data_IF_555252071387
#
_entry.id   IF_555252071387
#
_cell.length_a   1.000
_cell.length_b   1.000
_cell.length_c   1.000
_cell.angle_alpha   90.00
_cell.angle_beta   90.00
_cell.angle_gamma   90.00
#
_symmetry.space_group_name_H-M   'P 1'
#
loop_
_entity.id
_entity.type
_entity.pdbx_description
1 polymer ?
#
# COMPACT_ATOMS: atom_id res chain seq x y z
N UNK A 1 9.85 8.58 5.20
CA UNK A 1 9.20 7.68 6.14
C UNK A 1 8.91 6.56 5.62
N UNK A 2 7.97 6.70 4.47
CA UNK A 2 7.53 5.35 3.92
C UNK A 2 7.82 4.73 3.36
N UNK A 3 10.02 4.99 2.97
CA UNK A 3 10.47 4.10 2.57
C UNK A 3 10.94 2.96 4.12
N UNK A 4 11.11 3.78 5.17
CA UNK A 4 11.45 3.04 6.67
C UNK A 4 10.34 1.88 6.62
N UNK A 5 9.26 2.08 6.62
CA UNK A 5 7.78 1.70 7.01
C UNK A 5 6.92 0.66 5.70
N UNK A 6 7.87 0.04 4.78
CA UNK A 6 7.57 -0.98 3.81
C UNK A 6 6.72 -2.18 3.92
N UNK A 7 6.58 -2.54 5.24
CA UNK A 7 6.37 -3.73 5.38
C UNK A 7 5.09 -4.16 4.92
N UNK A 8 4.04 -2.72 5.10
CA UNK A 8 2.52 -2.84 4.76
C UNK A 8 2.03 -1.49 4.54
N UNK A 9 1.09 -1.98 3.20
CA UNK A 9 1.07 -0.39 2.91
C UNK A 9 0.02 0.36 4.27
N UNK A 10 -0.80 -0.47 4.24
CA UNK A 10 -1.91 0.22 5.43
C UNK A 10 -1.28 0.79 6.83
N UNK A 11 -0.26 -0.64 7.11
CA UNK A 11 0.66 0.59 8.20
C UNK A 11 1.43 1.68 8.00
N UNK A 12 2.06 1.72 6.16
CA UNK A 12 2.75 2.75 6.06
C UNK A 12 1.88 4.05 5.80
N UNK A 13 0.50 4.10 5.16
CA UNK A 13 0.12 5.29 5.25
C UNK A 13 -0.62 5.65 6.88
N UNK A 14 -1.30 4.61 7.78
CA UNK A 14 -1.54 5.24 9.04
C UNK A 14 -0.13 5.82 9.79
N UNK A 15 0.81 5.31 9.65
CA UNK A 15 2.01 5.54 10.68
C UNK A 15 2.47 6.63 10.28
N UNK A 16 2.77 6.82 8.52
CA UNK A 16 3.11 8.24 8.29
C UNK A 16 2.29 8.88 8.14
N UNK A 17 1.40 8.92 7.87
CA UNK A 17 0.34 10.02 8.05
C UNK A 17 -0.05 10.53 9.23
N UNK A 18 0.02 9.99 10.56
CA UNK A 18 -0.16 10.24 11.93
C UNK A 18 1.27 11.32 12.24
N UNK A 19 2.20 10.46 11.69
CA UNK A 19 3.41 11.42 11.68
C UNK A 19 3.95 12.75 11.38
N UNK A 20 3.08 12.51 10.16
CA UNK A 20 3.19 13.60 9.04
C UNK A 20 2.43 14.90 8.83
N UNK A 21 1.24 14.16 9.67
CA UNK A 21 -0.01 15.27 9.81
C UNK A 21 0.42 16.52 10.44
N UNK A 22 1.35 16.72 11.86
CA UNK A 22 1.26 17.93 12.48
C UNK A 22 2.45 18.44 11.71
N UNK A 23 3.52 18.03 11.17
CA UNK A 23 4.53 18.74 9.77
C UNK A 23 3.88 19.19 8.60
N UNK A 24 3.19 19.08 8.54
CA UNK A 24 2.35 19.37 6.93
C UNK A 24 1.84 20.46 7.48
N UNK A 25 0.59 20.58 8.56
CA UNK A 25 -0.14 21.69 9.23
C UNK A 25 0.86 22.52 9.69
N UNK A 26 1.63 22.92 9.97
CA UNK A 26 2.41 23.48 10.63
C UNK A 26 3.72 24.47 9.44
N UNK A 27 3.87 23.27 8.53
CA UNK A 27 3.89 23.93 7.40
C UNK A 27 2.85 24.28 6.19
N UNK A 28 1.80 24.43 6.75
CA UNK A 28 0.56 25.08 5.80
C UNK A 28 0.16 24.78 4.44
N UNK A 29 0.82 22.91 4.70
CA UNK A 29 0.29 22.37 3.10
C UNK A 29 -1.70 21.87 3.50
N UNK A 30 -1.79 21.82 2.08
CA UNK A 30 -2.78 21.40 2.34
C UNK A 30 -3.72 19.62 2.85
N UNK A 31 -4.34 19.08 3.78
CA UNK A 31 -4.26 17.62 3.87
C UNK A 31 -4.40 17.18 3.20
N UNK A 32 -4.93 17.39 1.44
CA UNK A 32 -5.68 16.82 0.69
C UNK A 32 -3.99 16.22 -0.32
N UNK A 33 -2.66 17.14 -0.05
CA UNK A 33 -1.52 16.99 -0.45
C UNK A 33 -0.84 15.80 0.29
N UNK A 34 -0.77 15.68 1.60
CA UNK A 34 -0.49 15.00 2.40
C UNK A 34 -0.76 13.51 2.15
N UNK A 35 -2.61 13.43 2.14
CA UNK A 35 -2.88 11.88 1.19
C UNK A 35 -2.59 11.53 -0.06
N UNK A 36 -2.93 12.12 -0.96
CA UNK A 36 -2.33 12.17 -1.76
C UNK A 36 -0.71 11.40 -2.04
N UNK A 37 -0.09 12.39 -1.19
CA UNK A 37 1.45 11.74 -0.87
C UNK A 37 1.57 10.17 -0.60
N UNK A 38 0.70 10.01 0.63
CA UNK A 38 0.36 8.74 1.67
C UNK A 38 -0.22 7.46 0.27
N UNK A 39 -1.12 8.09 -0.27
CA UNK A 39 -2.01 6.66 -1.29
C UNK A 39 -0.57 6.78 -2.26
N UNK A 40 -0.04 7.64 -3.04
CA UNK A 40 0.93 7.47 -3.92
C UNK A 40 1.86 6.71 -3.87
N UNK A 41 2.09 6.62 -2.49
CA UNK A 41 3.62 5.92 -2.08
C UNK A 41 3.39 4.57 -1.10
N UNK A 42 2.60 4.72 -0.20
CA UNK A 42 2.56 3.52 0.46
C UNK A 42 2.44 1.87 -0.47
N UNK A 43 1.89 1.70 -1.49
CA UNK A 43 1.70 0.95 -1.95
C UNK A 43 3.09 0.69 -2.87
N UNK A 44 3.12 1.66 -3.47
CA UNK A 44 4.26 1.64 -4.66
C UNK A 44 5.46 0.99 -3.41
N UNK A 45 5.94 1.84 -2.38
CA UNK A 45 7.05 1.48 -1.85
C UNK A 45 7.48 -0.12 -1.58
N UNK A 46 5.86 -0.55 -1.22
CA UNK A 46 5.78 -2.39 -0.68
C UNK A 46 5.90 -2.73 -2.24
N UNK A 47 4.98 -3.06 -2.99
CA UNK A 47 5.72 -3.51 -3.93
C UNK A 47 6.99 -3.60 -4.59
N UNK A 48 7.64 -2.71 -4.71
CA UNK A 48 9.33 -2.65 -5.16
C UNK A 48 10.44 -3.22 -4.16
N UNK A 49 9.90 -3.24 -2.91
CA UNK A 49 10.70 -3.13 -1.62
C UNK A 49 10.70 -5.31 -1.46
N UNK A 50 11.77 -5.90 -1.71
CA UNK A 50 11.34 -7.23 -1.47
C UNK A 50 11.35 -7.25 0.17
N UNK A 51 10.45 -8.40 0.63
CA UNK A 51 10.15 -8.48 2.01
C UNK A 51 9.12 -7.77 2.79
N UNK A 52 8.62 -7.00 2.05
CA UNK A 52 6.71 -6.65 2.27
C UNK A 52 5.98 -7.76 2.30
N UNK A 53 4.54 -7.77 3.01
CA UNK A 53 3.41 -8.55 2.76
C UNK A 53 3.14 -8.46 1.20
N UNK A 54 3.21 -7.73 0.12
CA UNK A 54 2.93 -7.61 -1.06
C UNK A 54 3.92 -8.43 -1.74
N UNK A 55 5.52 -8.67 -0.91
CA UNK A 55 6.33 -9.10 -2.35
C UNK A 55 6.31 -10.23 -2.12
N UNK A 56 5.54 -11.19 -0.55
CA UNK A 56 5.46 -12.26 -0.31
C UNK A 56 4.38 -13.00 -0.64
N UNK A 57 3.43 -11.99 -1.22
CA UNK A 57 1.86 -13.05 -1.65
C UNK A 57 2.29 -12.85 -2.81
N UNK A 58 2.98 -11.61 -4.20
CA UNK A 58 3.35 -12.06 -5.49
C UNK A 58 4.06 -13.21 -5.29
N UNK A 59 5.27 -13.43 -4.86
CA UNK A 59 5.84 -14.04 -5.02
C UNK A 59 5.54 -15.97 -5.03
N UNK A 60 4.47 -15.71 -3.90
CA UNK A 60 4.00 -17.15 -4.13
C UNK A 60 2.64 -17.50 -5.01
N UNK A 61 2.55 -16.42 -5.45
CA UNK A 61 1.50 -16.24 -6.55
C UNK A 61 1.86 -17.06 -7.63
N UNK A 62 3.24 -15.99 -8.20
CA UNK A 62 4.58 -16.49 -9.22
C UNK A 62 4.71 -18.04 -9.29
N UNK A 63 4.67 -18.64 -8.35
CA UNK A 63 5.62 -19.56 -7.68
C UNK A 63 4.78 -20.65 -8.01
N UNK A 64 3.14 -20.64 -7.94
CA UNK A 64 2.12 -21.19 -8.08
C UNK A 64 1.78 -21.78 -10.07
N UNK A 65 2.35 -21.41 -10.45
CA UNK A 65 2.53 -20.89 -12.23
C UNK A 65 3.91 -21.60 -13.06
N UNK A 66 2.77 -22.66 -13.16
CA UNK A 66 3.87 -23.85 -13.98
C UNK A 66 5.09 -23.23 -14.63
N UNK A 67 5.01 -22.46 -15.45
CA UNK A 67 5.34 -21.25 -16.44
C UNK A 67 6.95 -20.51 -15.82
N UNK A 68 6.27 -19.84 -14.25
CA UNK A 68 7.12 -19.64 -13.79
C UNK A 68 8.72 -20.52 -13.54
N UNK A 69 8.07 -21.69 -12.94
CA UNK A 69 8.65 -22.94 -12.48
C UNK A 69 9.50 -23.40 -13.29
N UNK A 70 9.31 -23.36 -14.55
CA UNK A 70 10.26 -24.24 -15.58
C UNK A 70 11.22 -23.02 -16.15
N UNK A 71 11.19 -21.50 -15.62
CA UNK A 71 12.21 -20.82 -15.74
C UNK A 71 13.71 -20.75 -14.83
N UNK A 72 13.57 -21.91 -14.27
CA UNK A 72 14.78 -21.68 -13.60
C UNK A 72 15.48 -21.32 -12.62
N UNK A 73 14.31 -20.23 -11.90
CA UNK A 73 14.49 -19.40 -10.57
C UNK A 73 14.63 -20.48 -9.39
N UNK A 74 15.49 -19.95 -8.48
CA UNK A 74 15.95 -21.26 -7.29
C UNK A 74 14.91 -20.98 -6.30
N UNK A 75 13.94 -20.09 -6.12
CA UNK A 75 12.58 -20.16 -5.08
C UNK A 75 11.86 -18.78 -5.74
N UNK A 76 10.64 -19.03 -4.65
CA UNK A 76 9.60 -17.63 -5.39
C UNK A 76 9.91 -16.54 -4.98
N UNK A 77 10.52 -15.72 -3.96
CA UNK A 77 11.61 -15.02 -4.05
C UNK A 77 12.17 -14.16 -4.66
N UNK A 78 13.02 -14.93 -6.05
CA UNK A 78 13.79 -14.76 -6.67
C UNK A 78 13.06 -14.42 -8.05
N UNK A 79 11.87 -15.23 -8.36
CA UNK A 79 11.40 -14.58 -9.32
C UNK A 79 10.85 -13.35 -9.18
N UNK A 80 10.43 -13.35 -8.09
CA UNK A 80 9.88 -11.84 -7.50
C UNK A 80 10.46 -10.45 -7.80
N UNK A 81 12.08 -11.16 -7.61
CA UNK A 81 13.00 -10.07 -7.39
C UNK A 81 13.77 -9.32 -8.94
N UNK A 82 13.87 -10.49 -9.45
CA UNK A 82 13.66 -10.10 -10.90
C UNK A 82 12.85 -9.46 -11.70
N UNK A 83 11.71 -9.62 -11.22
CA UNK A 83 10.62 -8.88 -11.86
C UNK A 83 10.20 -7.64 -11.47
N UNK A 84 10.83 -6.95 -10.06
CA UNK A 84 10.47 -6.02 -9.46
C UNK A 84 10.84 -4.49 -10.39
N UNK A 85 12.36 -4.65 -10.70
CA UNK A 85 12.37 -3.59 -11.43
C UNK A 85 11.70 -3.02 -13.23
N UNK A 86 10.87 -4.42 -13.07
CA UNK A 86 9.64 -4.28 -14.11
C UNK A 86 7.72 -3.74 -14.22
N UNK A 87 8.15 -3.30 -12.30
CA UNK A 87 7.22 -2.53 -11.94
C UNK A 87 6.77 -1.13 -12.29
N UNK A 88 7.01 -0.87 -13.49
CA UNK A 88 7.19 0.68 -13.96
C UNK A 88 5.75 1.64 -13.16
N UNK A 89 4.54 1.37 -12.91
CA UNK A 89 3.44 1.63 -12.63
C UNK A 89 4.15 2.77 -10.77
N UNK A 90 4.64 1.34 -9.99
CA UNK A 90 5.03 1.67 -8.87
C UNK A 90 6.38 2.59 -9.02
N UNK A 91 7.27 2.80 -9.88
CA UNK A 91 8.66 3.55 -10.21
C UNK A 91 8.11 4.44 -10.46
N UNK A 92 7.50 5.13 -11.42
CA UNK A 92 6.45 6.26 -11.79
C UNK A 92 5.42 6.87 -11.13
N UNK A 93 4.50 6.31 -10.09
CA UNK A 93 4.21 6.88 -9.08
C UNK A 93 4.83 6.99 -8.31
N UNK A 94 6.50 6.52 -7.72
CA UNK A 94 7.35 7.13 -6.57
C UNK A 94 8.13 8.40 -7.01
N UNK A 95 8.29 8.21 -8.51
CA UNK A 95 9.01 9.62 -9.29
C UNK A 95 7.65 10.51 -9.61
N UNK A 96 6.51 10.46 -9.96
CA UNK A 96 5.69 11.54 -9.84
C UNK A 96 5.62 12.24 -8.25
N UNK A 97 5.05 11.38 -7.56
CA UNK A 97 5.21 11.60 -5.79
C UNK A 97 6.29 12.52 -5.73
N UNK A 98 7.62 12.39 -5.86
CA UNK A 98 9.04 12.98 -5.55
C UNK A 98 8.47 13.99 -6.21
N UNK A 99 8.81 14.55 -7.46
CA UNK A 99 8.41 15.44 -8.39
C UNK A 99 7.44 16.36 -7.67
N UNK A 100 6.25 15.65 -7.46
CA UNK A 100 5.30 16.95 -6.72
C UNK A 100 5.72 17.13 -5.71
N UNK A 101 6.42 16.56 -4.76
CA UNK A 101 6.84 16.66 -2.88
C UNK A 101 8.01 17.86 -3.48
N UNK A 102 8.61 17.91 -4.50
CA UNK A 102 9.80 18.99 -4.79
C UNK A 102 9.53 20.45 -5.59
N UNK A 103 7.78 20.15 -5.64
CA UNK A 103 7.44 21.58 -6.04
C UNK A 103 7.06 21.83 -8.24
N UNK A 104 7.96 20.67 -8.36
CA UNK A 104 8.49 20.29 -9.98
C UNK A 104 6.95 20.49 -10.51
N UNK A 105 5.93 19.77 -10.35
CA UNK A 105 4.69 18.95 -10.81
C UNK A 105 3.89 20.45 -10.55
N UNK A 106 3.42 20.49 -11.70
CA UNK A 106 1.99 21.66 -11.61
C UNK A 106 0.98 21.25 -10.57
N UNK A 107 0.07 21.99 -9.90
CA UNK A 107 -1.44 21.54 -9.11
C UNK A 107 -2.31 21.76 -9.52
N UNK A 108 -3.13 20.83 -10.70
CA UNK A 108 -3.99 20.52 -10.97
C UNK A 108 -5.55 20.53 -10.43
N UNK A 109 -6.71 21.14 -11.19
CA UNK A 109 -7.92 20.78 -10.59
C UNK A 109 -8.11 20.70 -9.31
N UNK A 110 -8.47 19.79 -8.38
CA UNK A 110 -8.80 19.62 -7.13
C UNK A 110 -7.84 19.71 -6.38
N UNK A 111 -6.78 19.87 -6.41
CA UNK A 111 -5.41 19.98 -5.89
C UNK A 111 -5.01 20.92 -5.96
N UNK A 112 -5.14 22.16 -7.21
CA UNK A 112 -4.84 23.63 -7.15
C UNK A 112 -6.18 23.96 -6.15
N UNK A 113 -6.77 23.54 -6.00
CA UNK A 113 -8.00 24.36 -5.46
C UNK A 113 -7.66 24.45 -3.92
N UNK A 114 -7.39 22.76 -3.39
CA UNK A 114 -6.44 22.97 -1.97
C UNK A 114 -5.65 23.83 -1.52
N UNK A 115 -4.84 23.92 -2.33
CA UNK A 115 -3.47 24.99 -2.01
C UNK A 115 -3.76 26.50 -2.03
N UNK A 116 -4.99 26.72 -2.92
CA UNK A 116 -5.60 28.22 -3.31
C UNK A 116 -6.13 28.48 -2.23
N UNK A 117 -6.89 27.28 -1.43
CA UNK A 117 -7.89 27.55 -0.47
C UNK A 117 -6.65 27.72 0.94
N UNK A 118 -5.50 27.51 0.80
CA UNK A 118 -4.80 27.40 2.11
C UNK A 118 -3.91 28.84 1.91
N UNK A 119 -3.84 29.09 1.24
CA UNK A 119 -3.09 30.18 0.77
C UNK A 119 -4.29 31.71 0.99
N UNK A 120 -5.70 31.55 0.91
CA UNK A 120 -6.45 32.85 1.31
C UNK A 120 -6.87 31.93 2.49
N UNK A 121 -7.27 31.28 3.21
CA UNK A 121 -7.80 31.33 4.52
C UNK A 121 -6.79 30.79 5.59
N UNK A 122 -5.83 29.94 5.31
CA UNK A 122 -5.20 29.63 6.19
C UNK A 122 -5.90 28.04 6.69
N UNK A 123 -6.37 27.95 6.16
CA UNK A 123 -7.74 26.69 6.57
C UNK A 123 -6.92 25.40 5.64
N UNK A 124 -6.39 24.03 6.23
CA UNK A 124 -5.42 23.16 5.80
C UNK A 124 -6.35 21.67 5.13
N UNK A 125 -7.84 22.35 5.47
CA UNK A 125 -8.86 21.24 5.01
C UNK A 125 -10.09 21.74 5.01
N UNK A 126 -10.94 21.15 3.80
CA UNK A 126 -12.13 21.71 3.62
C UNK A 126 -13.09 21.19 4.64
N UNK A 127 -13.66 22.26 4.75
CA UNK A 127 -15.14 22.00 5.57
C UNK A 127 -15.87 20.98 5.84
N UNK A 128 -15.98 20.15 4.66
CA UNK A 128 -16.61 19.06 4.16
C UNK A 128 -15.90 18.07 5.05
N UNK A 129 -14.52 17.91 5.10
CA UNK A 129 -13.78 16.88 5.84
C UNK A 129 -13.65 17.46 7.60
N UNK A 130 -14.32 18.40 7.77
CA UNK A 130 -14.21 18.59 9.07
C UNK A 130 -14.49 17.51 10.13
N UNK A 131 -15.80 16.78 10.00
CA UNK A 131 -15.86 15.91 10.33
C UNK A 131 -14.84 14.64 10.74
N UNK A 132 -14.39 14.39 9.50
CA UNK A 132 -13.27 13.40 10.30
C UNK A 132 -11.98 13.89 10.30
N UNK A 133 -11.74 14.88 10.53
CA UNK A 133 -10.46 15.82 11.30
C UNK A 133 -11.16 15.74 13.14
N UNK A 134 -10.94 14.81 13.53
CA UNK A 134 -10.47 14.82 15.12
C UNK A 134 -9.45 15.87 15.85
N UNK A 135 -9.96 16.89 16.36
CA UNK A 135 -9.24 17.55 16.78
C UNK A 135 -8.12 17.39 17.61
N UNK A 136 -7.28 17.91 17.81
CA UNK A 136 -5.93 17.27 18.66
C UNK A 136 -5.97 16.86 19.97
N UNK A 137 -5.40 15.41 20.06
CA UNK A 137 -5.99 15.15 21.44
C UNK A 137 -4.84 16.72 21.85
N UNK A 138 -4.84 17.55 22.82
CA UNK A 138 -4.30 18.52 23.43
C UNK A 138 -3.67 17.59 24.90
N UNK A 139 -2.70 17.39 24.51
CA UNK A 139 -1.82 16.22 25.88
C UNK A 139 -0.51 15.51 25.61
N UNK A 140 -0.29 15.18 24.21
CA UNK A 140 1.00 14.34 23.93
C UNK A 140 1.99 15.45 23.38
N UNK A 141 2.29 16.86 23.73
CA UNK A 141 3.20 17.48 23.99
C UNK A 141 4.65 17.11 23.95
N UNK A 142 5.23 16.65 23.30
CA UNK A 142 7.10 17.64 23.20
C UNK A 142 7.72 16.39 24.29
N UNK A 143 7.70 15.39 24.72
CA UNK A 143 8.73 14.16 25.58
C UNK A 143 9.25 13.19 24.84
N UNK A 144 8.83 12.50 23.59
CA UNK A 144 8.62 11.18 22.79
C UNK A 144 10.59 11.20 22.41
N UNK A 145 11.00 10.64 22.66
CA UNK A 145 12.62 10.36 22.33
C UNK A 145 12.24 9.67 21.00
N UNK A 146 13.08 9.63 20.16
CA UNK A 146 13.03 9.26 18.89
C UNK A 146 12.98 7.54 18.22
N UNK A 147 14.30 7.12 19.95
CA UNK A 147 14.58 5.95 20.34
C UNK A 147 12.71 4.84 20.32
N UNK A 148 11.68 5.38 21.17
CA UNK A 148 10.78 5.10 21.54
C UNK A 148 9.66 4.56 19.84
N UNK A 149 10.49 5.03 19.07
CA UNK A 149 9.62 4.88 17.95
C UNK A 149 10.72 3.80 16.67
N UNK A 150 12.31 4.29 17.00
CA UNK A 150 12.55 3.42 16.14
C UNK A 150 12.73 2.03 16.65
N UNK A 151 13.06 1.50 17.90
CA UNK A 151 13.17 0.52 18.62
C UNK A 151 11.91 -0.64 18.05
N UNK A 152 10.84 -0.21 18.77
CA UNK A 152 9.70 -1.07 18.11
C UNK A 152 9.58 -1.40 16.83
N UNK A 153 9.85 -0.46 15.86
CA UNK A 153 9.54 -0.07 14.31
C UNK A 153 10.58 -1.00 13.58
N UNK A 154 11.99 -0.97 14.10
CA UNK A 154 13.32 -1.90 13.96
C UNK A 154 13.12 -3.32 14.27
N UNK A 155 11.98 -3.67 15.26
CA UNK A 155 11.86 -4.86 15.76
C UNK A 155 11.06 -5.81 15.18
N UNK A 156 9.99 -4.71 14.79
CA UNK A 156 8.69 -5.38 14.00
C UNK A 156 9.18 -5.90 12.40
N UNK A 157 9.84 -4.89 11.87
CA UNK A 157 10.25 -5.04 10.66
C UNK A 157 11.40 -6.55 10.40
N UNK A 158 12.11 -6.39 11.68
CA UNK A 158 13.03 -7.08 11.86
C UNK A 158 12.60 -8.91 11.98
N UNK A 159 11.38 -8.46 12.60
CA UNK A 159 10.84 -10.26 13.36
C UNK A 159 9.92 -10.94 11.83
N UNK A 160 9.07 -9.33 10.96
CA UNK A 160 8.88 -10.05 10.05
C UNK A 160 9.25 -10.46 9.08
N UNK A 161 10.48 -10.12 8.61
CA UNK A 161 11.64 -10.28 7.39
C UNK A 161 11.98 -11.44 8.22
N UNK A 162 12.15 -12.17 9.30
CA UNK A 162 12.41 -13.35 10.05
C UNK A 162 12.06 -14.68 9.84
N UNK A 163 10.76 -14.62 10.55
CA UNK A 163 9.64 -14.98 10.61
C UNK A 163 8.82 -15.13 10.07
N UNK A 164 8.64 -14.38 8.79
CA UNK A 164 7.50 -14.47 7.86
C UNK A 164 5.98 -14.06 8.41
N UNK A 165 5.79 -13.93 9.92
CA UNK A 165 4.92 -13.53 9.98
C UNK A 165 4.73 -12.14 10.90
N UNK A 166 3.82 -11.79 10.70
CA UNK A 166 3.52 -10.18 10.58
C UNK A 166 2.57 -10.27 11.94
N UNK A 167 2.06 -11.42 12.10
CA UNK A 167 0.96 -10.70 13.43
C UNK A 167 1.83 -11.29 14.67
N UNK A 168 2.67 -12.18 14.37
CA UNK A 168 3.69 -12.59 15.92
C UNK A 168 4.64 -11.28 16.12
N UNK A 169 5.05 -10.72 14.95
CA UNK A 169 6.01 -9.47 14.73
C UNK A 169 5.47 -8.66 15.75
N UNK A 170 4.15 -7.95 14.89
CA UNK A 170 3.34 -7.31 15.93
C UNK A 170 2.98 -7.33 17.48
N UNK A 171 2.71 -8.61 17.70
CA UNK A 171 2.57 -8.76 19.45
C UNK A 171 3.80 -8.77 20.05
N UNK A 172 5.14 -8.80 19.63
CA UNK A 172 6.29 -8.78 20.49
C UNK A 172 6.39 -7.31 19.80
N UNK A 173 6.62 -6.17 19.30
CA UNK A 173 6.56 -5.09 18.99
C UNK A 173 5.63 -4.51 20.53
N UNK A 174 4.39 -4.56 20.24
CA UNK A 174 3.64 -4.16 21.11
C UNK A 174 4.12 -4.55 22.67
N UNK A 175 4.69 -5.87 23.03
CA UNK A 175 5.55 -6.20 24.30
C UNK A 175 6.74 -4.90 24.49
N UNK A 176 7.91 -4.79 23.56
CA UNK A 176 8.55 -3.60 23.43
C UNK A 176 8.21 -2.67 23.85
N UNK A 177 6.86 -2.26 23.39
CA UNK A 177 5.97 -0.58 23.82
C UNK A 177 5.73 -0.72 24.87
N UNK A 178 5.46 -2.09 25.43
CA UNK A 178 5.29 -1.99 27.22
C UNK A 178 6.27 -2.01 28.18
N UNK A 179 6.86 -2.57 27.64
CA UNK A 179 8.73 -2.57 28.38
C UNK A 179 8.93 -1.51 28.12
N UNK A 180 9.01 -0.81 27.16
CA UNK A 180 10.01 0.94 27.35
C UNK A 180 9.13 1.74 27.39
N UNK A 181 7.92 1.79 27.57
CA UNK A 181 6.90 2.76 28.12
C UNK A 181 6.68 3.27 29.09
N UNK A 182 6.58 1.86 29.83
CA UNK A 182 5.71 2.53 31.25
C UNK A 182 6.83 2.27 32.09
N UNK A 183 8.11 1.22 32.03
CA UNK A 183 9.31 2.06 33.05
C UNK A 183 9.78 3.87 32.47
N UNK A 184 9.72 4.48 31.52
CA UNK A 184 10.06 5.80 31.35
C UNK A 184 8.94 6.60 31.95
N UNK A 185 7.83 6.21 32.17
CA UNK A 185 7.05 7.02 32.90
C UNK A 185 6.26 8.01 31.78
N UNK A 186 6.32 7.10 30.25
CA UNK A 186 5.40 7.96 29.10
C UNK A 186 3.97 7.95 29.34
N UNK A 187 3.30 6.28 30.22
CA UNK A 187 2.21 6.50 30.14
C UNK A 187 1.61 5.18 31.23
N UNK A 188 0.74 5.12 31.98
CA UNK A 188 0.72 4.08 32.70
C UNK A 188 0.28 2.23 32.19
N UNK A 189 0.17 1.60 32.36
CA UNK A 189 -0.41 0.24 32.38
C UNK A 189 -1.65 0.39 31.43
N UNK A 190 -2.50 1.43 32.45
CA UNK A 190 -4.45 1.11 31.97
C UNK A 190 -4.19 2.22 30.76
N UNK A 191 -3.52 3.42 30.67
CA UNK A 191 -3.15 4.39 29.39
C UNK A 191 -2.97 3.08 28.38
N UNK A 192 -2.12 2.56 28.28
CA UNK A 192 -1.37 1.64 27.51
C UNK A 192 -2.52 0.59 27.04
N UNK A 193 -3.36 -0.22 27.65
CA UNK A 193 -4.01 -0.07 27.31
C UNK A 193 -5.12 0.19 26.46
N UNK A 194 -5.58 0.99 27.11
CA UNK A 194 -7.02 2.09 26.88
C UNK A 194 -6.42 2.55 25.26
N UNK A 195 -5.02 3.01 25.12
CA UNK A 195 -4.42 3.19 23.76
C UNK A 195 -4.65 1.91 22.80
N UNK A 196 -4.13 0.45 22.97
CA UNK A 196 -4.53 -0.69 22.14
C UNK A 196 -6.07 -0.23 21.53
N UNK A 197 -7.06 -0.17 22.45
CA UNK A 197 -8.35 -0.69 22.28
C UNK A 197 -9.04 0.97 21.60
N UNK A 198 -8.39 2.28 22.13
CA UNK A 198 -9.10 3.32 20.73
C UNK A 198 -7.97 2.95 19.98
N UNK A 199 -7.13 2.49 19.31
CA UNK A 199 -6.08 1.96 18.25
C UNK A 199 -7.15 0.83 17.24
N UNK A 200 -7.85 -0.14 18.23
CA UNK A 200 -8.52 -1.05 17.20
C UNK A 200 -10.27 0.04 16.97
N UNK A 201 -10.14 0.76 17.55
CA UNK A 201 -11.53 1.64 17.60
C UNK A 201 -11.75 2.67 16.32
N UNK A 202 -10.07 3.09 16.01
CA UNK A 202 -9.88 3.98 15.40
C UNK A 202 -9.94 3.31 13.76
N UNK A 203 -9.43 2.15 14.22
CA UNK A 203 -9.49 1.23 12.70
C UNK A 203 -10.78 1.26 12.45
N UNK A 204 -11.65 0.80 13.09
CA UNK A 204 -12.97 0.00 13.00
C UNK A 204 -13.63 0.70 11.40
N UNK A 205 -13.49 1.78 11.13
CA UNK A 205 -13.99 2.24 10.07
C UNK A 205 -13.37 1.81 8.27
N UNK A 206 -11.59 2.13 8.45
CA UNK A 206 -11.13 1.31 7.44
C UNK A 206 -11.13 -0.78 7.97
N UNK A 207 -11.36 -1.12 8.18
CA UNK A 207 -11.78 -2.30 8.61
C UNK A 207 -13.06 -2.48 8.36
N UNK A 208 -14.55 -2.34 7.70
CA UNK A 208 -15.91 -1.83 7.90
C UNK A 208 -15.55 -1.40 6.23
N UNK A 209 -14.77 -0.29 5.46
CA UNK A 209 -14.67 -0.18 4.66
C UNK A 209 -14.13 -1.90 3.89
N UNK A 210 -12.96 -2.47 4.31
CA UNK A 210 -12.32 -3.40 3.79
C UNK A 210 -13.13 -4.72 3.34
N UNK A 211 -13.90 -4.57 4.93
CA UNK A 211 -14.97 -5.99 4.68
C UNK A 211 -15.98 -5.77 3.72
N UNK A 212 -16.78 -4.40 2.92
CA UNK A 212 -17.61 -4.48 2.21
C UNK A 212 -16.93 -4.74 0.87
N UNK A 213 -15.35 -4.38 0.80
CA UNK A 213 -14.95 -4.14 -0.56
C UNK A 213 -14.90 -5.75 -0.85
N UNK A 214 -14.34 -7.13 0.06
CA UNK A 214 -14.76 -8.25 -0.13
C UNK A 214 -15.87 -8.94 -0.54
N UNK A 215 -16.96 -8.23 0.27
CA UNK A 215 -18.59 -8.77 0.23
C UNK A 215 -18.31 -7.94 -1.73
N UNK A 216 -17.95 -7.06 -1.82
CA UNK A 216 -18.32 -6.29 -3.08
C UNK A 216 -17.41 -7.46 -4.35
N UNK A 217 -16.32 -7.74 -3.80
CA UNK A 217 -15.13 -8.75 -4.77
C UNK A 217 -16.16 -10.35 -5.05
N UNK A 218 -16.74 -10.64 -3.98
CA UNK A 218 -16.87 -11.84 -3.57
C UNK A 218 -18.82 -12.20 -4.60
N UNK A 219 -19.19 -10.93 -4.57
CA UNK A 219 -20.43 -10.71 -5.38
C UNK A 219 -20.17 -10.92 -7.12
N UNK A 220 -18.80 -9.75 -7.10
CA UNK A 220 -18.66 -9.62 -8.32
C UNK A 220 -18.05 -10.76 -9.29
N UNK A 221 -17.07 -11.45 -8.34
CA UNK A 221 -16.57 -12.49 -8.99
C UNK A 221 -17.72 -13.86 -9.28
N UNK A 222 -18.64 -13.72 -8.34
CA UNK A 222 -19.94 -14.55 -8.52
C UNK A 222 -20.99 -14.52 -9.62
N UNK A 223 -20.66 -13.12 -10.34
CA UNK A 223 -21.45 -12.99 -10.90
C UNK A 223 -20.82 -13.07 -12.54
N UNK A 224 -19.37 -13.78 -12.43
CA UNK A 224 -18.47 -13.77 -13.71
C UNK A 224 -18.00 -12.41 -14.65
N UNK A 225 -17.90 -11.35 -13.53
CA UNK A 225 -17.49 -10.20 -14.35
C UNK A 225 -15.83 -10.39 -15.00
N UNK A 226 -15.03 -11.19 -13.97
CA UNK A 226 -13.72 -11.47 -14.31
C UNK A 226 -13.34 -12.00 -15.51
N UNK A 227 -14.02 -13.13 -15.67
CA UNK A 227 -14.58 -13.73 -17.11
C UNK A 227 -14.98 -13.00 -18.06
N UNK A 228 -15.99 -12.32 -18.18
CA UNK A 228 -16.50 -11.17 -19.15
C UNK A 228 -15.67 -10.52 -19.74
N UNK A 229 -14.40 -9.83 -18.85
CA UNK A 229 -13.98 -9.14 -18.76
C UNK A 229 -12.60 -9.57 -19.70
N UNK A 230 -12.31 -10.54 -19.28
CA UNK A 230 -11.15 -11.58 -20.23
C UNK A 230 -11.48 -11.96 -21.27
N UNK A 231 -12.72 -12.21 -21.82
CA UNK A 231 -13.37 -13.12 -23.21
C UNK A 231 -13.69 -11.60 -23.91
N UNK A 232 -13.75 -10.92 -23.67
CA UNK A 232 -13.66 -9.15 -24.08
C UNK A 232 -12.49 -9.00 -24.41
N UNK A 233 -11.37 -8.90 -23.83
CA UNK A 233 -10.17 -8.72 -23.69
C UNK A 233 -9.07 -9.85 -24.45
N UNK A 234 -9.51 -11.25 -24.76
CA UNK A 234 -8.73 -12.15 -25.24
C UNK A 234 -8.65 -11.76 -26.84
N UNK A 235 -9.17 -11.53 -27.68
CA UNK A 235 -9.04 -11.37 -29.02
C UNK A 235 -8.20 -10.03 -29.32
N UNK A 236 -7.78 -8.99 -28.24
CA UNK A 236 -6.78 -8.61 -28.05
C UNK A 236 -5.53 -8.27 -27.78
N UNK A 237 -5.59 -9.11 -27.04
CA UNK A 237 -4.62 -9.99 -26.47
C UNK A 237 -3.55 -10.78 -27.42
N UNK A 238 -2.78 -9.98 -28.61
CA UNK A 238 -1.75 -10.58 -29.43
C UNK A 238 -0.74 -9.78 -29.33
N UNK A 239 0.72 -10.42 -29.50
CA UNK A 239 1.69 -10.19 -29.90
C UNK A 239 2.31 -9.12 -28.74
N UNK A 240 2.77 -7.89 -29.61
CA UNK A 240 3.14 -6.55 -28.88
C UNK A 240 2.52 -5.99 -28.21
N UNK A 241 1.24 -5.95 -28.20
CA UNK A 241 -0.02 -5.29 -27.71
C UNK A 241 -0.31 -6.35 -25.93
N UNK A 242 0.22 -7.08 -26.06
CA UNK A 242 -0.22 -7.83 -24.97
C UNK A 242 0.02 -7.11 -23.78
N UNK A 243 1.30 -6.81 -23.48
CA UNK A 243 1.02 -6.16 -21.90
C UNK A 243 0.71 -4.95 -21.83
N UNK A 244 0.30 -4.08 -22.59
CA UNK A 244 -0.48 -2.91 -23.04
C UNK A 244 -1.99 -3.15 -22.51
N UNK A 245 -2.25 -4.12 -23.12
CA UNK A 245 -3.69 -4.90 -23.31
C UNK A 245 -3.93 -5.26 -21.63
N UNK A 246 -3.39 -6.02 -20.79
CA UNK A 246 -3.64 -6.83 -20.15
C UNK A 246 -3.38 -5.24 -18.94
N UNK A 247 -2.90 -5.05 -18.42
CA UNK A 247 -2.99 -3.32 -17.79
C UNK A 247 -4.11 -2.72 -18.17
N UNK A 248 -4.55 -2.40 -18.92
CA UNK A 248 -5.78 -1.90 -18.67
C UNK A 248 -6.67 -2.89 -18.49
N UNK A 249 -6.66 -4.20 -18.83
CA UNK A 249 -8.04 -5.01 -18.70
C UNK A 249 -7.58 -5.07 -16.71
N UNK A 250 -6.52 -5.29 -16.47
CA UNK A 250 -6.16 -5.07 -14.63
C UNK A 250 -6.17 -4.23 -14.04
N UNK A 251 -6.33 -3.07 -14.71
CA UNK A 251 -6.40 -1.95 -13.88
C UNK A 251 -8.59 -2.04 -14.32
N UNK A 252 -8.73 -2.07 -15.18
CA UNK A 252 -10.41 -1.96 -15.19
C UNK A 252 -10.78 -3.18 -14.13
N UNK A 253 -10.63 -4.28 -13.67
CA UNK A 253 -11.21 -5.47 -13.08
C UNK A 253 -10.98 -4.90 -12.14
N UNK A 254 -8.94 -4.03 -11.26
CA UNK A 254 -9.13 -3.57 -10.37
C UNK A 254 -10.42 -2.67 -9.68
N UNK A 255 -10.26 -1.51 -10.73
CA UNK A 255 -11.12 -0.25 -10.17
C UNK A 255 -12.64 -0.96 -9.87
N UNK A 256 -12.83 -1.97 -10.76
CA UNK A 256 -14.31 -2.64 -10.53
C UNK A 256 -14.66 -3.26 -9.27
N UNK A 257 -13.65 -4.29 -8.68
CA UNK A 257 -13.80 -4.75 -7.65
C UNK A 257 -12.62 -4.12 -6.65
N UNK A 258 -12.38 -3.17 -6.51
CA UNK A 258 -11.57 -2.13 -5.52
C UNK A 258 -10.31 -3.59 -4.58
N UNK A 259 -10.14 -4.19 -5.34
CA UNK A 259 -9.02 -5.67 -4.90
C UNK A 259 -7.98 -5.71 -5.57
N UNK A 260 -7.05 -5.46 -5.48
CA UNK A 260 -5.49 -5.54 -6.25
C UNK A 260 -5.21 -7.39 -5.58
N UNK A 261 -5.38 -7.62 -4.33
CA UNK A 261 -5.12 -9.25 -3.93
C UNK A 261 -6.03 -10.16 -5.06
N UNK A 262 -7.59 -10.13 -4.61
CA UNK A 262 -8.65 -11.07 -5.18
C UNK A 262 -8.03 -10.75 -6.78
N UNK A 263 -8.09 -9.71 -7.32
CA UNK A 263 -7.84 -9.17 -8.76
C UNK A 263 -6.52 -10.52 -9.62
N UNK A 264 -5.25 -10.12 -8.94
CA UNK A 264 -4.52 -10.84 -8.80
C UNK A 264 -4.31 -12.47 -8.46
N UNK A 265 -4.79 -12.99 -7.86
CA UNK A 265 -5.27 -14.20 -7.80
C UNK A 265 -5.79 -15.09 -8.21
N UNK A 266 -7.01 -14.23 -9.07
CA UNK A 266 -7.89 -14.66 -10.21
C UNK A 266 -7.17 -15.08 -11.84
N UNK A 267 -6.40 -13.62 -11.69
CA UNK A 267 -5.52 -13.35 -12.80
C UNK A 267 -4.94 -14.13 -13.52
N UNK A 268 -3.58 -13.98 -12.34
CA UNK A 268 -2.48 -15.40 -12.66
C UNK A 268 -2.63 -16.00 -13.54
N UNK A 269 -3.28 -17.32 -13.83
CA UNK A 269 -3.55 -18.38 -13.49
C UNK A 269 -3.56 -18.37 -15.38
N UNK A 270 -4.67 -16.89 -15.96
CA UNK A 270 -4.86 -16.87 -17.04
C UNK A 270 -3.81 -16.27 -18.24
N UNK A 271 -3.10 -15.36 -17.21
CA UNK A 271 -2.11 -14.24 -17.72
C UNK A 271 -1.25 -14.93 -18.35
N UNK A 272 -0.11 -15.54 -17.29
CA UNK A 272 0.50 -16.48 -17.34
C UNK A 272 0.91 -17.62 -18.97
N UNK A 273 -0.20 -18.11 -18.66
CA UNK A 273 -0.20 -19.47 -19.69
C UNK A 273 -0.31 -18.56 -20.81
N UNK A 274 -1.44 -17.75 -21.14
CA UNK A 274 -1.74 -16.67 -22.61
C UNK A 274 -0.66 -15.99 -22.87
N UNK A 275 0.19 -15.85 -21.50
CA UNK A 275 1.76 -14.78 -21.99
C UNK A 275 2.62 -15.62 -22.85
N UNK A 276 2.91 -16.55 -22.44
CA UNK A 276 3.50 -18.09 -22.35
C UNK A 276 3.45 -18.46 -24.13
N UNK A 277 1.70 -18.81 -24.26
CA UNK A 277 1.10 -19.67 -25.49
C UNK A 277 1.55 -18.51 -26.72
N UNK A 278 1.51 -17.44 -26.30
CA UNK A 278 1.54 -15.69 -27.30
C UNK A 278 3.14 -16.21 -27.73
N UNK A 279 4.18 -16.72 -27.37
CA UNK A 279 5.57 -16.66 -27.78
C UNK A 279 6.53 -15.27 -27.03
N UNK A 280 5.53 -15.10 -26.08
CA UNK A 280 6.59 -13.62 -25.30
C UNK A 280 7.65 -14.88 -24.41
N UNK A 281 8.31 -14.83 -25.62
CA UNK A 281 9.39 -15.51 -24.94
C UNK A 281 10.00 -15.88 -23.78
N UNK A 282 9.88 -14.11 -23.19
CA UNK A 282 11.01 -13.94 -21.94
C UNK A 282 9.65 -13.54 -21.42
N UNK A 283 9.16 -13.94 -20.09
CA UNK A 283 8.58 -13.92 -18.85
C UNK A 283 8.35 -12.39 -18.54
N UNK A 284 10.06 -11.90 -18.41
CA UNK A 284 10.15 -10.60 -17.90
C UNK A 284 8.90 -9.89 -18.75
N UNK A 285 8.50 -9.99 -19.76
CA UNK A 285 7.36 -9.08 -20.64
C UNK A 285 6.21 -9.49 -19.82
N UNK A 286 5.79 -10.72 -19.27
CA UNK A 286 4.45 -11.27 -18.22
C UNK A 286 4.77 -10.58 -17.25
N UNK A 287 5.57 -10.16 -16.44
CA UNK A 287 6.11 -9.45 -14.78
C UNK A 287 5.64 -7.79 -15.31
N UNK A 288 5.93 -7.46 -16.52
CA UNK A 288 5.46 -6.18 -16.76
C UNK A 288 4.18 -5.48 -16.25
N UNK A 289 3.34 -6.46 -16.69
CA UNK A 289 1.87 -6.17 -16.54
C UNK A 289 1.10 -6.34 -15.16
N UNK A 290 1.53 -6.96 -14.10
CA UNK A 290 1.13 -7.35 -12.96
C UNK A 290 1.84 -6.32 -11.90
#
# INVERSE_FOLDING_TARGET
MGILIFVDDYLNVLTVGVCMKNVSDKRKLPRESLAYMLDATGAADCVLLPFSTWAVFYSSLFWEQPSVQEMGFSCAMSAYVDAAPFAFYSVLTLLIALLFSLGIMPKLGAMKKAFLRVEETGKVYSDASRKYNHEDRKGYEESGNLWNFVIPMAILVALTVITGDLLAAVVVALFVCLVMYVPQKLMNLEEFFNLIIRGFADMLPTLMILLIAFVLQGVTEGMGMTDFIIDVAEPLMTGAAFPAVVFVVLAAICFATGSFWGMSAVVSPIVFPLGAAIGVSRLKEGFQTL
#
